data_IF_646110921582
#
_entry.id   IF_646110921582
#
_cell.length_a   1.000
_cell.length_b   1.000
_cell.length_c   1.000
_cell.angle_alpha   90.00
_cell.angle_beta   90.00
_cell.angle_gamma   90.00
#
_symmetry.space_group_name_H-M   'P 1'
#
loop_
_entity.id
_entity.type
_entity.pdbx_description
1 polymer ?
#
# COMPACT_ATOMS: atom_id res chain seq x y z
N UNK A 1 6.58 -7.11 -14.67
CA UNK A 1 7.46 -5.97 -13.91
C UNK A 1 6.26 -4.88 -13.43
N UNK A 2 6.63 -4.57 -12.49
CA UNK A 2 5.98 -2.96 -11.53
C UNK A 2 6.04 -2.06 -12.82
N UNK A 3 5.37 -1.30 -12.81
CA UNK A 3 5.02 -0.02 -13.53
C UNK A 3 6.02 0.94 -13.88
N UNK A 4 5.92 1.43 -14.90
CA UNK A 4 7.36 2.34 -15.86
C UNK A 4 7.49 3.57 -14.42
N UNK A 5 8.49 4.16 -15.05
CA UNK A 5 9.29 5.23 -14.25
C UNK A 5 8.32 6.54 -14.38
N UNK A 6 7.49 6.67 -15.42
CA UNK A 6 6.62 7.98 -15.85
C UNK A 6 4.78 7.37 -15.13
N UNK A 7 4.91 6.17 -14.63
CA UNK A 7 3.64 6.03 -14.01
C UNK A 7 2.91 6.89 -13.06
N UNK A 8 1.71 7.06 -13.34
CA UNK A 8 1.09 7.69 -12.48
C UNK A 8 -0.49 7.42 -12.36
N UNK A 9 -0.70 7.45 -10.87
CA UNK A 9 -2.18 6.97 -10.32
C UNK A 9 -3.29 7.28 -11.25
N UNK A 10 -3.78 6.28 -11.69
CA UNK A 10 -5.20 6.51 -12.60
C UNK A 10 -6.45 7.34 -12.37
N UNK A 11 -6.23 8.42 -11.32
CA UNK A 11 -7.04 8.93 -9.97
C UNK A 11 -7.04 10.93 -10.92
N UNK A 12 -7.99 11.46 -11.25
CA UNK A 12 -8.14 12.65 -11.23
C UNK A 12 -7.49 13.19 -10.43
N UNK A 13 -6.87 14.76 -10.24
CA UNK A 13 -7.00 15.23 -8.91
C UNK A 13 -7.96 15.92 -8.64
N UNK A 14 -8.70 16.56 -7.26
CA UNK A 14 -9.30 17.23 -6.97
C UNK A 14 -8.76 18.68 -6.72
N UNK A 15 -8.95 19.65 -7.17
CA UNK A 15 -8.47 21.05 -6.89
C UNK A 15 -8.77 21.25 -5.29
N UNK A 16 -8.18 21.56 -4.70
CA UNK A 16 -8.16 22.42 -3.43
C UNK A 16 -8.74 21.26 -2.19
N UNK A 17 -8.83 20.06 -2.49
CA UNK A 17 -9.70 18.36 -1.41
C UNK A 17 -8.13 18.37 -0.16
N UNK A 18 -6.70 18.56 -0.68
CA UNK A 18 -5.53 18.67 0.26
C UNK A 18 -5.36 20.19 0.77
N UNK A 19 -4.45 19.81 2.10
CA UNK A 19 -4.38 21.10 2.81
C UNK A 19 -3.15 21.33 2.64
N UNK A 20 -2.38 20.71 2.41
CA UNK A 20 -0.81 20.57 2.03
C UNK A 20 -0.35 19.00 1.86
N UNK A 21 1.06 18.85 1.58
CA UNK A 21 1.80 17.84 0.98
C UNK A 21 3.29 18.39 1.50
N UNK A 22 4.21 17.49 2.11
CA UNK A 22 5.57 17.38 2.47
C UNK A 22 6.02 16.40 2.37
N UNK A 23 7.61 16.38 2.16
CA UNK A 23 8.44 15.19 2.22
C UNK A 23 9.42 15.45 3.68
N UNK A 24 9.19 14.04 4.32
CA UNK A 24 9.57 14.04 6.12
C UNK A 24 10.71 12.93 5.90
N UNK A 25 11.47 13.38 7.39
CA UNK A 25 12.23 11.94 7.73
C UNK A 25 11.33 11.63 9.15
N UNK A 26 11.11 10.24 9.00
CA UNK A 26 10.51 9.60 9.86
C UNK A 26 12.03 8.73 10.74
N UNK A 27 11.44 8.48 11.58
CA UNK A 27 12.43 7.95 12.80
C UNK A 27 11.84 6.56 13.00
N UNK A 28 12.83 5.02 12.53
CA UNK A 28 12.15 3.97 12.82
C UNK A 28 12.98 3.34 14.28
N UNK A 29 11.86 2.29 14.66
CA UNK A 29 12.29 2.22 16.46
C UNK A 29 13.99 1.72 16.12
N UNK A 30 15.10 1.02 15.01
CA UNK A 30 16.18 1.27 15.07
C UNK A 30 17.23 2.51 15.14
N UNK A 31 16.59 3.94 15.03
CA UNK A 31 17.10 4.58 14.67
C UNK A 31 17.23 5.21 13.63
N UNK A 32 16.72 4.25 12.16
CA UNK A 32 17.12 4.63 11.11
C UNK A 32 15.97 5.97 11.10
N UNK A 33 16.50 6.80 9.81
CA UNK A 33 15.72 7.61 9.52
C UNK A 33 15.52 7.62 8.01
N UNK A 34 14.53 7.50 7.78
CA UNK A 34 13.53 7.43 6.05
C UNK A 34 12.73 8.02 5.56
N UNK A 35 12.76 8.42 4.27
CA UNK A 35 11.60 9.53 3.42
C UNK A 35 10.51 8.93 3.92
N UNK A 36 9.68 10.02 4.32
CA UNK A 36 7.72 9.64 3.96
C UNK A 36 7.28 11.15 3.19
N UNK A 37 6.38 10.77 2.36
CA UNK A 37 5.71 12.21 1.53
C UNK A 37 4.43 11.87 2.74
N UNK A 38 3.89 13.08 3.29
CA UNK A 38 2.98 13.17 4.19
C UNK A 38 1.88 14.30 2.99
N UNK A 39 0.58 13.74 3.01
CA UNK A 39 -0.52 14.25 2.73
C UNK A 39 -1.33 14.82 3.35
N UNK A 40 -2.09 15.94 3.77
CA UNK A 40 -2.80 16.31 4.66
C UNK A 40 -4.13 16.66 4.03
N UNK A 41 -5.54 16.33 4.36
CA UNK A 41 -6.95 16.28 3.92
C UNK A 41 -6.97 17.82 4.25
N UNK A 42 -7.65 18.85 3.92
CA UNK A 42 -8.05 20.00 3.93
C UNK A 42 -9.75 19.80 4.85
N UNK A 43 -10.40 18.74 4.82
CA UNK A 43 -11.55 18.92 5.64
C UNK A 43 -11.29 16.79 5.99
N UNK A 44 -10.56 16.74 7.06
CA UNK A 44 -10.21 15.37 7.70
C UNK A 44 -11.30 14.77 7.91
N UNK A 45 -11.72 13.29 7.57
CA UNK A 45 -12.57 12.47 8.56
C UNK A 45 -12.38 11.75 9.24
N UNK A 46 -10.67 11.91 9.78
CA UNK A 46 -10.63 11.23 11.38
C UNK A 46 -9.59 10.02 10.21
N UNK A 47 -9.96 9.65 9.08
CA UNK A 47 -8.98 8.21 8.49
C UNK A 47 -7.61 8.79 8.27
N UNK A 48 -6.68 7.61 7.92
CA UNK A 48 -5.43 7.80 7.53
C UNK A 48 -5.08 6.60 6.87
N UNK A 49 -4.28 6.76 6.05
CA UNK A 49 -3.78 5.65 5.00
C UNK A 49 -2.16 5.67 5.08
N UNK A 50 -1.56 4.38 5.32
CA UNK A 50 0.07 4.12 4.97
C UNK A 50 -0.56 3.85 3.60
N UNK A 51 0.29 4.42 2.34
CA UNK A 51 0.67 3.73 1.41
C UNK A 51 2.17 2.88 1.27
N UNK A 52 2.17 1.95 1.34
CA UNK A 52 2.72 1.09 0.67
C UNK A 52 3.35 0.85 -0.35
N UNK A 53 4.37 1.50 -1.15
CA UNK A 53 4.85 1.33 -2.22
C UNK A 53 5.40 -0.30 -2.52
N UNK A 54 5.72 -0.17 -4.00
CA UNK A 54 5.85 -1.63 -5.06
C UNK A 54 7.43 -1.67 -4.57
N UNK A 55 8.12 -2.49 -4.75
CA UNK A 55 9.67 -2.82 -5.13
C UNK A 55 10.26 -1.36 -5.39
N UNK A 56 9.68 -0.15 -5.98
CA UNK A 56 10.46 0.87 -6.36
C UNK A 56 10.84 2.09 -4.90
N UNK A 57 10.06 1.75 -4.14
CA UNK A 57 9.95 2.60 -2.76
C UNK A 57 9.41 4.22 -2.70
N UNK A 58 9.86 5.06 -2.38
CA UNK A 58 8.88 6.43 -2.27
C UNK A 58 9.06 6.97 -4.13
N UNK A 59 8.72 6.44 -4.90
CA UNK A 59 8.51 7.10 -6.29
C UNK A 59 7.22 7.78 -5.76
N UNK A 60 7.67 8.80 -7.14
CA UNK A 60 6.59 9.84 -8.00
C UNK A 60 5.22 9.61 -7.65
N UNK A 61 4.91 8.17 -8.17
CA UNK A 61 3.94 7.67 -7.97
C UNK A 61 2.93 7.39 -6.79
N UNK A 62 3.99 7.29 -5.72
CA UNK A 62 2.97 6.66 -4.06
C UNK A 62 3.09 8.40 -3.78
N UNK A 63 4.10 9.40 -3.96
CA UNK A 63 3.54 10.28 -3.39
C UNK A 63 2.31 10.93 -3.84
N UNK A 64 1.80 11.41 -5.33
CA UNK A 64 0.75 11.54 -6.13
C UNK A 64 -0.67 10.70 -5.76
N UNK A 65 -0.48 9.44 -4.72
CA UNK A 65 -1.31 8.51 -4.53
C UNK A 65 -1.76 9.45 -2.91
N UNK A 66 -0.55 9.16 -2.73
CA UNK A 66 -1.10 10.21 -1.12
C UNK A 66 -1.38 11.45 -1.15
N UNK A 67 -1.77 11.61 -2.27
CA UNK A 67 -2.22 13.35 -2.54
C UNK A 67 -4.00 13.00 -2.69
N UNK A 68 -3.69 11.98 -3.28
CA UNK A 68 -5.32 11.25 -4.05
C UNK A 68 -6.04 11.11 -2.82
N UNK A 69 -5.37 10.56 -1.44
CA UNK A 69 -5.92 10.12 -0.70
C UNK A 69 -6.48 11.51 0.39
N UNK A 70 -5.70 12.25 0.85
CA UNK A 70 -5.92 13.61 1.01
C UNK A 70 -7.02 14.25 0.38
N UNK A 71 -6.80 14.33 -0.62
CA UNK A 71 -8.42 15.57 -1.29
C UNK A 71 -9.57 14.85 -1.08
N UNK A 72 -9.51 13.05 -0.87
CA UNK A 72 -11.05 12.62 0.05
C UNK A 72 -11.31 12.90 0.78
N UNK A 73 -10.15 13.37 1.80
CA UNK A 73 -10.49 13.52 3.49
C UNK A 73 -9.77 12.74 4.21
N UNK A 74 -8.85 11.80 3.71
CA UNK A 74 -8.15 10.91 4.40
C UNK A 74 -6.50 11.34 4.28
N UNK A 75 -6.26 11.87 5.66
CA UNK A 75 -4.73 11.76 5.79
C UNK A 75 -4.14 10.44 5.51
N UNK A 76 -2.90 10.96 4.36
CA UNK A 76 -1.72 9.86 4.03
C UNK A 76 -0.31 9.87 4.13
N UNK A 77 0.36 8.98 4.42
CA UNK A 77 1.28 8.59 4.43
C UNK A 77 2.51 7.67 3.57
N UNK A 78 2.79 7.88 2.31
CA UNK A 78 3.35 7.02 1.76
C UNK A 78 5.14 6.76 2.14
N UNK A 79 5.18 6.13 2.31
CA UNK A 79 6.62 5.40 3.03
C UNK A 79 8.48 4.96 1.86
N UNK A 80 9.22 5.39 2.27
CA UNK A 80 10.39 4.67 1.70
C UNK A 80 11.12 3.56 2.71
N UNK A 81 11.36 2.82 2.11
CA UNK A 81 12.01 1.53 2.74
C UNK A 81 13.51 1.07 2.43
N UNK A 82 13.90 1.80 1.93
CA UNK A 82 15.62 1.75 1.42
C UNK A 82 16.75 2.28 1.92
N UNK A 83 16.30 3.20 2.70
CA UNK A 83 17.18 3.92 3.55
C UNK A 83 18.29 3.03 4.52
N UNK A 84 18.05 1.78 4.76
CA UNK A 84 19.17 1.51 5.26
C UNK A 84 20.38 0.84 4.19
N UNK A 85 19.95 0.46 3.04
CA UNK A 85 19.98 0.02 2.38
C UNK A 85 20.90 0.71 0.71
N UNK A 86 20.07 1.90 0.66
CA UNK A 86 20.38 2.78 -0.37
C UNK A 86 21.01 4.03 -0.28
N UNK A 87 22.27 4.47 -1.02
CA UNK A 87 23.38 5.59 -1.00
C UNK A 87 22.23 7.62 -0.69
N UNK A 88 20.99 7.11 -1.56
CA UNK A 88 20.75 8.78 -1.60
C UNK A 88 19.20 7.83 -1.43
N UNK A 89 18.41 9.03 -1.44
CA UNK A 89 16.99 9.28 -1.53
C UNK A 89 15.91 9.23 -2.49
N UNK A 90 17.11 9.85 -3.57
CA UNK A 90 16.43 8.80 -4.87
C UNK A 90 15.96 7.64 -5.30
N UNK A 91 14.58 8.36 -5.43
CA UNK A 91 13.51 6.27 -5.99
C UNK A 91 13.52 6.84 -7.83
N UNK A 92 14.10 7.58 -8.61
CA UNK A 92 13.79 8.00 -9.53
C UNK A 92 14.05 7.09 -10.67
N UNK A 93 14.37 6.87 -11.82
CA UNK A 93 14.49 6.45 -12.88
C UNK A 93 15.98 5.32 -13.25
N UNK A 94 17.16 6.16 -12.26
CA UNK A 94 18.61 5.24 -12.03
C UNK A 94 18.63 4.42 -10.70
N UNK A 95 17.34 4.31 -10.26
CA UNK A 95 17.34 3.51 -8.67
C UNK A 95 17.24 1.86 -9.42
N UNK A 96 18.60 1.51 -8.98
CA UNK A 96 18.38 0.09 -8.74
C UNK A 96 17.98 -0.46 -7.66
N UNK A 97 16.33 -0.74 -7.80
CA UNK A 97 15.63 -1.40 -6.71
C UNK A 97 16.24 -2.64 -6.67
N UNK A 98 15.98 -3.57 -7.90
CA UNK A 98 16.51 -4.91 -7.53
C UNK A 98 17.73 -5.41 -7.14
N UNK A 99 18.65 -4.32 -6.80
CA UNK A 99 20.10 -4.65 -5.79
C UNK A 99 19.24 -4.68 -4.01
N UNK A 100 18.61 -3.66 -3.84
CA UNK A 100 18.35 -3.32 -2.16
C UNK A 100 17.09 -3.89 -2.17
N UNK A 101 15.82 -4.48 -2.76
CA UNK A 101 14.85 -5.16 -2.36
C UNK A 101 14.83 -6.69 -1.32
N UNK A 102 16.22 -7.40 -1.77
CA UNK A 102 16.47 -8.65 -1.18
C UNK A 102 17.41 -8.28 0.16
N UNK A 103 18.04 -7.26 0.41
CA UNK A 103 18.42 -6.73 1.59
C UNK A 103 17.57 -5.99 2.67
N UNK A 104 16.27 -5.72 2.54
CA UNK A 104 15.46 -5.63 3.08
C UNK A 104 14.65 -6.57 3.92
N UNK A 105 14.13 -6.51 4.93
CA UNK A 105 13.98 -7.74 6.25
C UNK A 105 12.65 -7.52 6.41
N UNK A 106 11.80 -8.76 7.06
CA UNK A 106 10.47 -8.51 7.94
C UNK A 106 10.28 -7.53 8.71
N UNK A 107 11.27 -7.27 9.55
CA UNK A 107 11.33 -6.57 10.95
C UNK A 107 11.42 -5.45 10.50
N UNK A 108 12.70 -4.83 9.55
CA UNK A 108 12.87 -3.55 8.80
C UNK A 108 11.58 -2.79 8.74
N UNK A 109 11.43 -3.71 7.57
CA UNK A 109 9.47 -2.82 7.02
C UNK A 109 8.72 -2.67 7.88
N UNK A 110 8.44 -4.02 9.12
CA UNK A 110 7.66 -3.82 9.86
C UNK A 110 7.85 -2.45 10.95
N UNK A 111 8.77 -2.44 11.10
CA UNK A 111 9.44 -0.84 11.88
C UNK A 111 8.83 0.38 11.41
N UNK A 112 9.46 0.77 10.03
CA UNK A 112 9.44 1.63 9.07
C UNK A 112 7.47 2.26 9.48
N UNK A 113 7.12 1.01 8.98
CA UNK A 113 5.44 1.02 8.86
C UNK A 113 4.80 1.48 10.09
N UNK A 114 5.60 0.66 11.01
CA UNK A 114 4.43 1.37 12.38
C UNK A 114 5.30 2.42 13.02
N UNK A 115 6.27 3.16 12.51
CA UNK A 115 6.88 4.56 12.78
C UNK A 115 5.65 5.48 11.52
N UNK A 116 5.51 4.94 10.47
CA UNK A 116 4.82 5.82 9.91
C UNK A 116 3.12 5.85 10.52
N UNK A 117 2.65 5.22 10.94
CA UNK A 117 1.56 4.94 12.01
C UNK A 117 1.61 5.37 13.26
N UNK A 118 2.68 5.41 13.98
CA UNK A 118 2.41 6.44 15.07
C UNK A 118 2.33 7.47 14.53
N UNK A 119 3.21 8.12 13.65
CA UNK A 119 3.13 9.19 12.82
C UNK A 119 1.89 9.98 12.65
N UNK A 120 0.72 9.67 11.39
CA UNK A 120 -0.67 9.20 11.90
C UNK A 120 -1.59 9.78 13.07
N UNK A 121 -0.95 8.76 14.23
CA UNK A 121 -1.77 9.18 15.08
C UNK A 121 -1.32 10.03 16.36
N UNK A 122 -0.03 10.85 15.42
CA UNK A 122 0.40 11.93 16.59
C UNK A 122 -0.52 13.19 16.46
N UNK A 123 -0.30 14.34 16.90
CA UNK A 123 -0.72 15.59 16.54
C UNK A 123 -0.09 16.39 15.33
N UNK A 124 0.84 15.81 14.90
CA UNK A 124 1.54 16.65 13.84
C UNK A 124 0.78 15.77 12.73
N UNK A 125 0.27 14.17 12.71
CA UNK A 125 -0.20 13.49 11.36
C UNK A 125 -0.94 13.65 11.36
N UNK A 126 -2.21 14.30 12.24
CA UNK A 126 -4.03 14.36 11.90
C UNK A 126 -3.94 13.59 13.11
N UNK A 127 -3.65 12.91 14.13
CA UNK A 127 -4.83 12.07 15.53
C UNK A 127 -5.42 11.41 14.53
N UNK A 128 -5.14 10.55 14.01
CA UNK A 128 -5.80 9.62 12.79
C UNK A 128 -6.79 8.87 13.93
N UNK A 129 -7.68 8.41 13.97
CA UNK A 129 -8.47 7.35 14.77
C UNK A 129 -8.61 6.40 14.01
N UNK A 130 -8.45 6.24 12.71
CA UNK A 130 -9.26 4.64 11.62
C UNK A 130 -7.78 5.01 11.19
N UNK A 131 -7.32 3.83 10.91
CA UNK A 131 -6.15 3.80 10.26
C UNK A 131 -6.19 2.27 9.21
N UNK A 132 -5.57 3.16 8.59
CA UNK A 132 -5.97 2.04 6.99
C UNK A 132 -4.53 1.97 6.33
N UNK A 133 -3.92 0.79 5.58
CA UNK A 133 -3.21 0.56 5.07
C UNK A 133 -3.60 0.17 3.61
N UNK A 134 -2.74 0.78 2.29
CA UNK A 134 -2.78 0.39 1.09
C UNK A 134 -1.39 0.14 0.49
N UNK A 135 -1.35 -1.25 -0.32
CA UNK A 135 0.22 -1.33 -0.97
C UNK A 135 -0.17 -2.26 -2.60
N UNK A 136 0.73 -1.75 -3.00
CA UNK A 136 1.13 -2.25 -4.42
C UNK A 136 2.06 -3.65 -4.57
N UNK A 137 1.57 -4.81 -5.46
CA UNK A 137 2.67 -5.32 -5.91
C UNK A 137 3.58 -6.01 -4.36
N UNK A 138 4.57 -5.81 -4.48
CA UNK A 138 5.62 -6.32 -2.75
C UNK A 138 4.88 -5.37 -1.82
N UNK A 139 4.47 -4.28 -1.63
CA UNK A 139 3.83 -3.64 -0.99
C UNK A 139 2.27 -3.75 -0.58
N UNK A 140 1.43 -4.19 -1.34
CA UNK A 140 0.09 -5.39 -1.27
C UNK A 140 0.16 -6.52 -0.48
N UNK A 141 1.29 -7.38 -0.79
CA UNK A 141 1.23 -8.56 -0.13
C UNK A 141 2.28 -7.87 1.88
N UNK A 142 2.70 -6.81 1.54
CA UNK A 142 3.30 -6.20 3.19
C UNK A 142 1.67 -5.67 3.65
N UNK A 143 0.76 -4.82 2.97
CA UNK A 143 -0.55 -4.88 3.47
C UNK A 143 -1.24 -5.29 3.67
N UNK A 144 -1.56 -6.15 3.44
CA UNK A 144 -2.21 -7.65 3.79
C UNK A 144 -1.58 -8.23 5.48
N UNK A 145 -0.01 -8.44 5.44
CA UNK A 145 0.50 -8.57 6.78
C UNK A 145 0.08 -7.48 7.75
N UNK A 146 -0.27 -6.65 7.55
CA UNK A 146 -0.53 -5.56 8.41
C UNK A 146 -2.24 -5.93 9.23
N UNK A 147 -2.65 -6.67 8.50
CA UNK A 147 -4.08 -7.20 9.92
C UNK A 147 -3.76 -8.01 10.50
N UNK A 148 -2.59 -8.72 10.63
CA UNK A 148 -1.66 -9.20 11.76
C UNK A 148 -0.63 -8.74 12.64
N UNK A 149 -0.61 -7.14 12.47
CA UNK A 149 0.31 -6.61 13.03
C UNK A 149 0.47 -6.03 14.71
N UNK A 150 -0.58 -6.36 14.95
CA UNK A 150 -1.07 -5.54 15.78
C UNK A 150 -1.08 -4.45 16.19
N UNK A 151 -1.03 -2.97 15.57
CA UNK A 151 -1.42 -2.00 14.92
C UNK A 151 -2.50 -1.39 15.34
N UNK A 152 -3.55 -2.09 15.47
CA UNK A 152 -5.00 -1.88 15.29
C UNK A 152 -5.50 -1.08 14.03
N UNK A 153 -5.56 -1.44 12.76
CA UNK A 153 -5.90 -1.07 11.92
C UNK A 153 -6.93 -1.10 11.77
N UNK A 154 -8.02 -0.16 10.87
CA UNK A 154 -9.43 -0.65 10.80
C UNK A 154 -9.90 -1.39 9.55
N UNK A 155 -8.75 -1.60 8.18
CA UNK A 155 -8.77 -2.13 7.54
C UNK A 155 -7.55 -1.72 6.55
N UNK A 156 -6.89 -3.06 5.85
CA UNK A 156 -5.93 -3.43 5.00
C UNK A 156 -6.50 -3.21 3.55
N UNK A 157 -5.95 -2.92 2.38
CA UNK A 157 -5.87 -2.81 0.88
C UNK A 157 -4.82 -3.44 0.24
N UNK A 158 -4.88 -4.33 -0.78
CA UNK A 158 -3.75 -4.78 -1.32
C UNK A 158 -4.42 -4.76 -3.11
N UNK A 159 -3.39 -4.13 -3.76
CA UNK A 159 -3.59 -3.86 -5.41
C UNK A 159 -2.05 -5.22 -5.66
N UNK A 160 -2.66 -6.44 -6.22
CA UNK A 160 -2.02 -7.07 -7.22
C UNK A 160 -0.45 -7.94 -5.57
N UNK A 161 -1.22 -8.31 -4.38
CA UNK A 161 -0.03 -8.75 -3.69
C UNK A 161 0.29 -10.05 -3.24
N UNK A 162 0.72 -10.20 -3.30
CA UNK A 162 1.50 -12.04 -3.84
C UNK A 162 0.64 -12.34 -1.92
N UNK A 163 -0.37 -13.59 -2.22
CA UNK A 163 -1.33 -13.57 -1.03
C UNK A 163 -0.36 -14.81 -1.04
N UNK A 164 -0.11 -15.88 -1.70
CA UNK A 164 0.93 -17.30 -1.07
C UNK A 164 2.53 -16.85 -1.04
N UNK A 165 2.92 -15.66 -1.23
CA UNK A 165 4.40 -15.09 -1.24
C UNK A 165 5.15 -15.53 -2.61
N UNK A 166 6.08 -14.86 -2.77
CA UNK A 166 6.79 -15.18 -3.79
C UNK A 166 7.86 -16.52 -3.83
N UNK A 167 8.01 -16.86 -4.38
CA UNK A 167 9.19 -18.36 -4.71
C UNK A 167 10.22 -17.43 -5.11
N UNK A 168 9.99 -16.40 -5.36
CA UNK A 168 11.14 -15.89 -5.41
C UNK A 168 12.57 -15.62 -4.35
N UNK A 169 11.54 -15.24 -3.17
CA UNK A 169 11.79 -14.98 -1.56
C UNK A 169 10.91 -15.75 -0.50
N UNK A 170 11.18 -17.08 -1.00
CA UNK A 170 10.53 -17.84 0.13
C UNK A 170 10.83 -17.61 1.34
N UNK A 171 12.08 -17.11 2.06
CA UNK A 171 11.62 -17.02 3.89
C UNK A 171 11.23 -15.90 3.80
N UNK A 172 10.29 -14.67 3.26
CA UNK A 172 9.36 -13.71 3.58
C UNK A 172 8.20 -14.42 3.86
N UNK A 173 7.56 -13.40 5.36
CA UNK A 173 6.71 -14.10 5.73
C UNK A 173 5.27 -14.31 4.74
N UNK A 174 4.58 -14.87 4.58
CA UNK A 174 3.34 -14.97 3.37
C UNK A 174 2.18 -14.48 4.22
N UNK A 175 1.27 -13.67 3.49
CA UNK A 175 -0.17 -13.20 4.04
C UNK A 175 -1.20 -14.42 3.82
N UNK A 176 -1.22 -15.49 3.48
CA UNK A 176 -2.03 -16.67 3.73
C UNK A 176 -1.79 -16.96 5.35
N UNK A 177 -0.28 -17.17 5.56
CA UNK A 177 0.17 -18.23 6.78
C UNK A 177 -0.30 -17.04 8.06
N UNK A 178 -0.55 -16.06 7.95
CA UNK A 178 -0.90 -15.05 9.10
C UNK A 178 -2.58 -15.21 9.22
N UNK A 179 -3.21 -15.11 7.89
CA UNK A 179 -4.78 -14.82 8.07
C UNK A 179 -5.84 -15.12 9.31
N UNK A 180 -4.87 -16.41 9.90
CA UNK A 180 -5.49 -16.68 11.58
C UNK A 180 -5.51 -15.64 12.37
N UNK A 181 -4.70 -14.64 12.34
CA UNK A 181 -4.23 -13.96 13.34
C UNK A 181 -4.92 -12.58 13.05
N UNK A 182 -5.59 -12.14 11.39
CA UNK A 182 -6.38 -11.10 11.01
C UNK A 182 -6.76 -10.54 12.21
N UNK A 183 -7.18 -8.83 12.63
CA UNK A 183 -7.64 -8.20 13.14
C UNK A 183 -8.92 -7.40 12.61
N UNK A 184 -8.69 -7.36 11.25
CA UNK A 184 -9.43 -5.89 10.81
C UNK A 184 -10.06 -6.43 9.12
N UNK A 185 -10.74 -6.04 8.34
CA UNK A 185 -11.22 -6.33 7.16
C UNK A 185 -10.17 -6.20 5.71
N UNK A 186 -10.07 -7.11 4.59
CA UNK A 186 -9.32 -6.90 4.05
C UNK A 186 -10.09 -6.55 2.77
N UNK A 187 -9.34 -5.55 2.07
CA UNK A 187 -10.15 -5.29 0.11
C UNK A 187 -9.07 -5.92 -0.50
N UNK A 188 -8.61 -6.73 -1.74
CA UNK A 188 -7.82 -7.42 -2.23
C UNK A 188 -8.72 -7.35 -3.78
N UNK A 189 -7.56 -6.78 -4.31
CA UNK A 189 -7.91 -6.45 -5.63
C UNK A 189 -6.32 -7.01 -6.63
N UNK A 190 -7.25 -7.40 -7.81
CA UNK A 190 -6.38 -8.70 -8.86
C UNK A 190 -6.21 -8.17 -10.00
N UNK A 191 -5.35 -8.74 -11.09
CA UNK A 191 -5.48 -8.21 -12.76
C UNK A 191 -6.24 -9.67 -12.99
N UNK A 192 -6.59 -10.14 -13.69
CA UNK A 192 -7.47 -11.42 -14.00
C UNK A 192 -6.04 -12.20 -15.09
N UNK A 193 -5.28 -11.71 -15.77
CA UNK A 193 -3.95 -11.49 -16.59
C UNK A 193 -3.11 -12.13 -16.05
N UNK A 194 -2.61 -11.21 -14.65
CA UNK A 194 -1.60 -11.46 -13.80
C UNK A 194 -0.74 -12.92 -13.79
N UNK A 195 0.12 -13.09 -14.38
CA UNK A 195 0.79 -14.85 -14.75
C UNK A 195 1.58 -14.85 -13.43
N UNK A 196 1.54 -13.80 -12.72
CA UNK A 196 2.16 -13.64 -11.35
C UNK A 196 1.30 -14.31 -9.60
N UNK A 197 -0.01 -13.72 -10.61
CA UNK A 197 -0.90 -14.05 -9.17
C UNK A 197 -2.32 -14.88 -9.80
N UNK A 198 -2.07 -16.19 -9.84
CA UNK A 198 -3.15 -17.33 -11.10
C UNK A 198 -4.56 -17.01 -9.65
N UNK A 199 -5.62 -17.05 -10.65
CA UNK A 199 -6.90 -17.08 -10.28
C UNK A 199 -6.86 -18.52 -8.83
N UNK A 200 -6.19 -19.65 -9.24
CA UNK A 200 -6.07 -20.46 -7.79
C UNK A 200 -5.42 -20.30 -6.48
N UNK A 201 -4.25 -18.86 -6.62
CA UNK A 201 -3.94 -18.39 -5.53
C UNK A 201 -5.14 -17.25 -4.59
N UNK A 202 -5.46 -16.47 -5.73
CA UNK A 202 -6.80 -15.70 -5.28
C UNK A 202 -8.19 -16.44 -4.86
N UNK A 203 -8.05 -17.92 -4.94
CA UNK A 203 -9.55 -18.57 -4.73
C UNK A 203 -9.07 -19.24 -3.11
N UNK A 204 -7.57 -19.39 -3.00
CA UNK A 204 -7.05 -19.90 -1.82
C UNK A 204 -7.06 -19.12 -0.66
N UNK A 205 -6.49 -17.66 -1.05
CA UNK A 205 -6.44 -16.80 -0.28
C UNK A 205 -7.98 -16.59 0.28
N UNK A 206 -8.79 -16.01 -0.66
CA UNK A 206 -10.37 -16.06 0.13
C UNK A 206 -11.09 -17.21 0.83
N UNK A 207 -10.39 -18.58 0.64
CA UNK A 207 -10.91 -19.27 1.45
C UNK A 207 -10.52 -19.46 2.54
N UNK A 208 -8.68 -19.03 2.84
CA UNK A 208 -8.41 -18.91 4.56
C UNK A 208 -8.91 -17.77 5.10
N UNK A 209 -9.12 -16.58 4.19
CA UNK A 209 -10.25 -15.73 4.92
C UNK A 209 -11.72 -15.77 5.30
N UNK A 210 -12.30 -16.56 4.54
CA UNK A 210 -13.70 -16.82 5.19
C UNK A 210 -13.63 -17.84 5.78
N UNK A 211 -12.61 -18.87 6.06
CA UNK A 211 -12.23 -20.35 7.23
C UNK A 211 -12.03 -18.74 7.92
N UNK A 212 -11.42 -17.85 8.63
CA UNK A 212 -10.84 -17.42 9.63
C UNK A 212 -12.36 -16.38 9.97
N UNK A 213 -13.23 -16.13 9.32
CA UNK A 213 -14.34 -15.36 9.33
C UNK A 213 -13.84 -13.62 9.00
N UNK A 214 -12.76 -13.71 8.81
CA UNK A 214 -12.49 -12.49 8.27
C UNK A 214 -13.78 -11.67 7.01
N UNK A 215 -13.75 -10.62 7.57
CA UNK A 215 -14.26 -9.98 6.56
C UNK A 215 -13.68 -9.46 5.06
N UNK A 216 -13.79 -9.20 3.80
CA UNK A 216 -13.21 -9.33 3.07
C UNK A 216 -14.27 -8.92 1.60
N UNK A 217 -13.47 -8.63 0.60
CA UNK A 217 -13.64 -8.17 -0.18
C UNK A 217 -12.33 -8.63 -1.40
N UNK A 218 -13.06 -9.70 -2.48
CA UNK A 218 -11.49 -10.16 -3.49
C UNK A 218 -11.96 -9.85 -4.63
N UNK A 219 -11.61 -8.70 -5.01
CA UNK A 219 -12.17 -8.36 -6.95
C UNK A 219 -10.92 -8.53 -7.99
N UNK A 220 -11.37 -9.56 -8.73
CA UNK A 220 -10.32 -9.60 -9.81
C UNK A 220 -11.10 -8.91 -11.20
N UNK A 221 -10.17 -8.49 -11.99
CA UNK A 221 -10.41 -7.50 -12.80
C UNK A 221 -10.25 -8.40 -14.26
N UNK A 222 -11.04 -9.22 -14.90
CA UNK A 222 -10.49 -9.72 -16.45
C UNK A 222 -9.66 -9.22 -17.21
N UNK A 223 -8.95 -9.97 -17.62
CA UNK A 223 -7.92 -9.40 -18.61
C UNK A 223 -6.98 -8.22 -18.26
N UNK A 224 -6.96 -7.37 -17.08
CA UNK A 224 -6.35 -7.21 -16.34
C UNK A 224 -4.58 -7.38 -16.14
N UNK A 225 -4.12 -6.77 -16.51
CA UNK A 225 -2.28 -7.40 -16.07
C UNK A 225 -2.20 -7.12 -14.85
N UNK A 226 -0.78 -7.49 -14.30
CA UNK A 226 -0.12 -7.31 -13.08
C UNK A 226 -0.13 -5.35 -13.26
N UNK A 227 0.16 -4.63 -12.12
CA UNK A 227 0.29 -3.42 -12.40
C UNK A 227 -1.21 -2.56 -12.81
N UNK A 228 -2.16 -2.96 -13.53
CA UNK A 228 -3.21 -2.63 -14.27
C UNK A 228 -3.27 -0.97 -13.80
N UNK A 229 -3.08 -0.66 -12.54
CA UNK A 229 -4.33 0.36 -11.69
C UNK A 229 -2.68 1.53 -11.86
N UNK A 230 -2.94 2.26 -13.44
CA UNK A 230 -1.83 3.32 -13.75
C UNK A 230 -2.72 3.73 -15.18
N UNK A 231 -2.18 5.31 -14.97
CA UNK A 231 -2.97 6.00 -16.14
C UNK A 231 -2.27 5.71 -16.94
N UNK A 232 -1.28 4.93 -17.52
CA UNK A 232 -0.92 4.57 -18.71
C UNK A 232 -1.57 3.69 -19.44
N UNK A 233 -1.94 2.54 -18.63
CA UNK A 233 -2.92 1.47 -19.00
C UNK A 233 -4.38 1.68 -19.40
N UNK A 234 -4.79 2.51 -20.50
CA UNK A 234 -5.90 3.02 -20.71
C UNK A 234 -6.83 2.20 -20.97
N UNK A 235 -6.64 1.37 -21.25
CA UNK A 235 -7.08 0.08 -22.02
C UNK A 235 -7.92 -0.62 -20.73
N UNK A 236 -7.62 -0.58 -19.23
CA UNK A 236 -7.87 -0.71 -17.70
C UNK A 236 -8.13 0.39 -16.98
N UNK A 237 -8.61 1.73 -17.79
CA UNK A 237 -9.02 2.81 -16.99
C UNK A 237 -10.51 2.28 -16.56
N UNK A 238 -11.06 1.57 -16.88
CA UNK A 238 -12.77 0.89 -16.49
C UNK A 238 -12.97 0.63 -14.92
N UNK A 239 -11.43 -0.47 -14.86
CA UNK A 239 -11.23 -1.53 -14.01
C UNK A 239 -10.69 -0.39 -12.75
N UNK A 240 -9.64 0.64 -12.84
CA UNK A 240 -9.07 1.36 -12.20
C UNK A 240 -9.83 2.05 -11.45
N UNK A 241 -10.65 3.11 -12.46
CA UNK A 241 -12.03 3.82 -11.82
C UNK A 241 -12.77 2.99 -10.40
N UNK A 242 -13.52 1.90 -11.24
CA UNK A 242 -13.77 0.34 -10.16
C UNK A 242 -13.14 0.14 -8.64
N UNK A 243 -12.12 -0.07 -9.24
CA UNK A 243 -10.90 -0.52 -8.47
C UNK A 243 -11.09 1.39 -7.07
N UNK A 244 -10.49 1.89 -7.47
CA UNK A 244 -10.49 3.65 -6.53
C UNK A 244 -11.80 3.43 -6.11
N UNK A 245 -13.03 3.11 -6.64
CA UNK A 245 -14.19 3.30 -5.87
C UNK A 245 -14.42 2.44 -4.55
N UNK A 246 -14.14 1.28 -5.26
CA UNK A 246 -13.94 -0.02 -3.96
C UNK A 246 -13.43 0.47 -2.39
N UNK A 247 -11.77 1.01 -2.94
CA UNK A 247 -10.94 1.74 -1.80
C UNK A 247 -12.13 2.72 -1.52
N UNK A 248 -12.45 3.90 -2.04
CA UNK A 248 -13.22 4.68 -1.08
C UNK A 248 -14.47 4.48 -0.67
N UNK A 249 -14.87 3.27 -0.79
CA UNK A 249 -16.08 2.73 -0.12
C UNK A 249 -15.35 2.09 1.24
N UNK A 250 -14.18 1.27 1.33
CA UNK A 250 -13.89 0.00 2.15
C UNK A 250 -13.19 1.31 3.14
N UNK A 251 -12.54 2.66 2.95
CA UNK A 251 -12.19 3.99 4.02
C UNK A 251 -13.10 4.44 4.64
N UNK A 252 -13.96 4.02 5.58
CA UNK A 252 -14.65 4.53 6.27
C UNK A 252 -14.24 5.80 7.15
N UNK A 253 -15.52 7.13 6.51
CA UNK A 253 -15.25 8.35 8.07
C UNK A 253 -15.15 7.58 9.47
N UNK A 254 -13.96 7.72 10.69
CA UNK A 254 -14.29 7.41 11.53
C UNK A 254 -15.03 8.16 12.79
#
# INVERSE_FOLDING_TARGET
MCVDNDSRPPITPISGGSAGTLDIRLASADGTHFMAHVARAKTPTGAGMIVIPDVRGLHPYYKELADRFAEIGVDAVAIDFFARTAPSDDRGESFDFMSHVPQTTPETLQADIAAAAAYLRSAEGGKVRSLYSVGFCFGGALSYLQAASGLGYAGVIGFYGWPLGLKRWPDRPKPIDAVSRYTCPVLSIFGGADEGIPQSAVDEFDGALKKAKIEHDSTVYPGAPHSFFDRKQSEFAQASADAWKRVQGFVKAA
#
